data_IF_875330726949
#
_entry.id   IF_875330726949
#
_cell.length_a   1.000
_cell.length_b   1.000
_cell.length_c   1.000
_cell.angle_alpha   90.00
_cell.angle_beta   90.00
_cell.angle_gamma   90.00
#
_symmetry.space_group_name_H-M   'P 1'
#
loop_
_entity.id
_entity.type
_entity.pdbx_description
1 polymer ?
#
# COMPACT_ATOMS: atom_id res chain seq x y z
N UNK A 1 -25.07 7.32 -3.62
CA UNK A 1 -24.71 6.42 -3.01
C UNK A 1 -24.34 5.16 -3.55
N UNK A 2 -23.22 4.53 -2.87
CA UNK A 2 -22.22 3.36 -3.62
C UNK A 2 -23.40 1.93 -3.80
N UNK A 3 -23.72 1.61 -4.45
CA UNK A 3 -24.38 0.01 -4.60
C UNK A 3 -23.88 -1.07 -4.72
N UNK A 4 -22.95 -1.23 -4.47
CA UNK A 4 -22.06 -2.43 -4.46
C UNK A 4 -21.92 -2.73 -2.87
N UNK A 5 -22.52 -4.16 -2.69
CA UNK A 5 -21.96 -5.03 -1.34
C UNK A 5 -20.45 -5.13 -0.87
N UNK A 6 -20.28 -4.81 0.34
CA UNK A 6 -19.08 -4.78 1.07
C UNK A 6 -18.59 -5.90 0.76
N UNK A 7 -17.19 -6.20 0.49
CA UNK A 7 -16.52 -7.14 0.22
C UNK A 7 -14.73 -7.07 0.23
N UNK A 8 -14.59 -8.19 0.98
CA UNK A 8 -13.27 -7.95 1.23
C UNK A 8 -12.28 -8.05 0.23
N UNK A 9 -10.83 -7.59 0.31
CA UNK A 9 -10.16 -7.17 -0.63
C UNK A 9 -8.79 -8.11 -0.62
N UNK A 10 -8.08 -8.06 -0.85
CA UNK A 10 -6.47 -8.29 -0.86
C UNK A 10 -5.69 -6.98 -1.55
N UNK A 11 -5.02 -6.22 -0.96
CA UNK A 11 -4.24 -5.00 -1.29
C UNK A 11 -2.89 -4.94 -0.94
N UNK A 12 -2.09 -4.48 -2.03
CA UNK A 12 -0.76 -4.69 -1.67
C UNK A 12 -0.54 -2.93 -1.69
N UNK A 13 -0.22 -2.69 -0.58
CA UNK A 13 0.68 -1.18 -0.17
C UNK A 13 1.65 -1.11 -0.57
N UNK A 14 2.97 -0.51 -1.45
CA UNK A 14 3.71 -0.08 -1.78
C UNK A 14 4.37 1.36 -1.88
N UNK A 15 5.46 2.14 -1.50
CA UNK A 15 5.78 3.27 -0.75
C UNK A 15 6.90 3.42 -1.91
N UNK A 16 7.03 4.96 -2.70
CA UNK A 16 7.55 5.24 -3.39
C UNK A 16 8.60 6.49 -2.52
N UNK A 17 9.78 6.03 -2.58
CA UNK A 17 10.17 6.81 -1.36
C UNK A 17 11.83 6.79 -2.00
N UNK A 18 12.44 8.08 -2.19
CA UNK A 18 14.20 7.66 -1.87
C UNK A 18 14.33 8.00 -0.40
N UNK A 19 13.90 8.43 0.15
CA UNK A 19 14.61 8.71 1.81
C UNK A 19 13.87 8.06 2.98
N UNK A 20 12.49 7.33 2.78
CA UNK A 20 11.77 6.59 3.26
C UNK A 20 12.20 5.09 4.05
N UNK A 21 12.39 4.56 5.40
CA UNK A 21 12.98 3.55 5.71
C UNK A 21 11.38 3.01 6.37
N UNK A 22 11.30 1.53 6.42
CA UNK A 22 10.39 1.07 7.45
C UNK A 22 9.95 1.82 8.48
N UNK A 23 11.01 2.70 9.65
CA UNK A 23 11.07 2.99 10.66
C UNK A 23 10.33 4.37 10.08
N UNK A 24 10.47 5.28 9.14
CA UNK A 24 10.40 6.78 9.08
C UNK A 24 8.70 6.67 8.63
N UNK A 25 8.69 5.92 7.33
CA UNK A 25 7.11 5.33 6.82
C UNK A 25 5.73 5.43 7.55
N UNK A 26 5.27 6.60 7.26
CA UNK A 26 3.80 6.83 7.81
C UNK A 26 2.63 6.61 7.16
N UNK A 27 3.11 7.18 6.06
CA UNK A 27 2.25 7.07 5.24
C UNK A 27 1.31 5.48 4.69
N UNK A 28 2.68 4.16 4.56
CA UNK A 28 2.14 3.13 4.13
C UNK A 28 1.63 2.83 5.69
N UNK A 29 2.03 2.92 6.97
CA UNK A 29 1.70 2.52 8.10
C UNK A 29 0.50 3.27 8.28
N UNK A 30 -0.05 4.27 7.97
CA UNK A 30 -1.49 4.74 7.94
C UNK A 30 -2.44 4.05 7.25
N UNK A 31 -1.91 3.85 5.83
CA UNK A 31 -2.71 2.89 4.69
C UNK A 31 -3.49 1.61 4.92
N UNK A 32 -2.20 1.18 5.45
CA UNK A 32 -2.36 -0.42 6.24
C UNK A 32 -2.59 -0.40 7.35
N UNK A 33 -3.07 0.61 8.08
CA UNK A 33 -3.88 0.70 9.53
C UNK A 33 -5.39 0.78 8.44
N UNK A 34 -5.77 1.83 8.04
CA UNK A 34 -7.55 2.19 7.63
C UNK A 34 -7.87 0.99 6.76
N UNK A 35 -7.15 0.72 5.90
CA UNK A 35 -7.21 -0.70 4.64
C UNK A 35 -7.56 -1.84 5.96
N UNK A 36 -6.75 -2.31 6.98
CA UNK A 36 -6.91 -3.37 7.75
C UNK A 36 -8.40 -3.33 9.13
N UNK A 37 -8.47 -1.62 9.32
CA UNK A 37 -9.95 -1.38 9.73
C UNK A 37 -10.46 -1.64 9.04
N UNK A 38 -11.13 -1.85 8.20
CA UNK A 38 -12.36 -1.41 6.60
C UNK A 38 -12.34 -2.91 6.39
N UNK A 39 -11.41 -3.87 6.99
CA UNK A 39 -11.77 -5.53 6.61
C UNK A 39 -10.91 -6.22 5.95
N UNK A 40 -9.89 -5.49 5.05
CA UNK A 40 -9.14 -5.38 3.91
C UNK A 40 -7.88 -6.25 4.39
N UNK A 41 -7.48 -7.35 3.84
CA UNK A 41 -6.27 -7.81 4.13
C UNK A 41 -5.13 -7.08 2.77
N UNK A 42 -4.16 -6.81 3.82
CA UNK A 42 -3.05 -5.67 3.28
C UNK A 42 -1.62 -7.11 3.07
N UNK A 43 -1.42 -6.50 1.76
CA UNK A 43 0.12 -7.32 1.71
C UNK A 43 0.86 -5.70 1.58
N UNK A 44 2.59 -6.23 2.16
CA UNK A 44 2.92 -4.85 2.27
C UNK A 44 3.79 -5.38 1.28
N UNK A 45 3.80 -4.40 0.15
CA UNK A 45 4.40 -4.51 -1.40
C UNK A 45 6.16 -3.64 -1.04
N UNK A 46 6.55 -3.01 0.38
CA UNK A 46 7.62 -2.56 0.26
C UNK A 46 7.98 -1.15 0.24
N UNK A 47 9.42 -0.59 0.22
CA UNK A 47 9.28 0.58 0.13
C UNK A 47 10.54 0.50 -1.41
N UNK A 48 10.28 1.33 -2.33
CA UNK A 48 10.71 1.38 -3.34
C UNK A 48 11.24 2.53 -3.81
N UNK A 49 12.26 2.49 -4.89
CA UNK A 49 12.79 4.08 -5.15
C UNK A 49 11.86 4.95 -6.07
N UNK A 50 12.19 6.30 -6.28
CA UNK A 50 11.52 6.61 -7.09
C UNK A 50 11.90 7.09 -8.28
N UNK A 51 11.54 5.56 -8.95
CA UNK A 51 12.27 5.49 -10.69
C UNK A 51 11.41 4.56 -11.07
N UNK A 52 11.18 4.68 -12.79
CA UNK A 52 9.97 4.12 -13.52
C UNK A 52 10.39 2.62 -13.38
N UNK A 53 11.44 2.29 -13.48
CA UNK A 53 11.84 0.97 -13.69
C UNK A 53 11.59 0.27 -12.65
N UNK A 54 11.48 0.45 -10.89
CA UNK A 54 11.16 0.22 -9.36
C UNK A 54 9.66 0.17 -9.55
N UNK A 55 9.00 1.13 -10.01
CA UNK A 55 7.66 1.06 -9.60
C UNK A 55 6.90 0.37 -11.17
N UNK A 56 6.88 0.17 -12.02
CA UNK A 56 6.83 -0.89 -12.67
C UNK A 56 7.05 -2.32 -12.41
N UNK A 57 8.31 -2.58 -12.11
CA UNK A 57 8.36 -3.96 -11.31
C UNK A 57 7.69 -4.17 -9.98
N UNK A 58 6.87 -3.38 -9.53
CA UNK A 58 6.24 -3.06 -8.16
C UNK A 58 4.93 -3.48 -8.62
N UNK A 59 4.36 -3.23 -9.54
CA UNK A 59 2.43 -3.30 -9.95
C UNK A 59 2.23 -4.50 -11.01
N UNK A 60 3.62 -5.25 -11.72
CA UNK A 60 3.71 -6.26 -13.03
C UNK A 60 3.85 -7.53 -11.74
#
# INVERSE_FOLDING_TARGET
MHRGRWRRLRISVTVVSDTRTLKTDRSGKLITEILRSAGHEVIYGGIIRNMREEIRRSIE
#
